data_IF_930080077180
#
_entry.id   IF_930080077180
#
_cell.length_a   1.000
_cell.length_b   1.000
_cell.length_c   1.000
_cell.angle_alpha   90.00
_cell.angle_beta   90.00
_cell.angle_gamma   90.00
#
_symmetry.space_group_name_H-M   'P 1'
#
loop_
_entity.id
_entity.type
_entity.pdbx_description
1 polymer ?
#
# COMPACT_ATOMS: atom_id res chain seq x y z
N UNK A 1 6.35 3.61 -6.31
CA UNK A 1 5.46 3.57 -7.14
C UNK A 1 4.83 1.79 -6.46
N UNK A 2 3.69 1.86 -6.06
CA UNK A 2 2.97 0.67 -5.28
C UNK A 2 2.81 -0.62 -6.42
N UNK A 3 3.30 -1.69 -5.97
CA UNK A 3 3.55 -2.86 -6.72
C UNK A 3 1.87 -2.65 -7.41
N UNK A 4 1.67 -3.24 -9.48
CA UNK A 4 0.25 -3.41 -9.36
C UNK A 4 -0.39 -4.98 -9.04
N UNK A 5 -1.92 -4.25 -9.02
CA UNK A 5 -2.78 -5.54 -8.08
C UNK A 5 -2.76 -6.93 -9.17
N UNK A 6 -2.34 -6.28 -10.21
CA UNK A 6 -2.37 -7.51 -11.71
C UNK A 6 -1.11 -8.42 -11.34
N UNK A 7 0.48 -7.69 -10.76
CA UNK A 7 1.81 -8.21 -10.88
C UNK A 7 1.17 -9.13 -9.33
N UNK A 8 0.68 -8.59 -8.71
CA UNK A 8 0.49 -9.30 -7.40
C UNK A 8 -0.47 -10.35 -7.49
N UNK A 9 -1.33 -10.31 -8.43
CA UNK A 9 -2.20 -11.52 -8.61
C UNK A 9 -1.42 -12.78 -9.64
N UNK A 10 -0.75 -12.20 -10.92
CA UNK A 10 -0.13 -13.17 -11.57
C UNK A 10 1.30 -13.87 -10.60
N UNK A 11 1.74 -13.40 -9.39
CA UNK A 11 3.10 -13.64 -8.40
C UNK A 11 2.35 -14.72 -7.50
N UNK A 12 0.84 -14.55 -7.33
CA UNK A 12 0.23 -15.27 -6.17
C UNK A 12 0.04 -16.39 -6.95
N UNK A 13 -0.79 -16.49 -8.07
CA UNK A 13 -1.25 -17.09 -9.06
C UNK A 13 0.48 -18.17 -9.62
N UNK A 14 1.35 -18.02 -9.44
CA UNK A 14 2.40 -18.66 -10.00
C UNK A 14 3.01 -19.40 -8.66
N UNK A 15 2.68 -19.15 -7.10
CA UNK A 15 3.19 -19.57 -6.58
C UNK A 15 2.21 -20.77 -6.20
N UNK A 16 0.96 -20.59 -6.04
CA UNK A 16 -0.39 -21.77 -6.22
C UNK A 16 0.30 -22.72 -7.10
N UNK A 17 0.46 -22.26 -8.06
CA UNK A 17 0.40 -22.69 -9.23
C UNK A 17 1.60 -24.41 -8.97
N UNK A 18 2.85 -23.15 -8.53
CA UNK A 18 3.78 -24.56 -7.90
C UNK A 18 4.05 -25.65 -7.03
N UNK A 19 2.83 -24.61 -6.09
CA UNK A 19 2.17 -25.54 -4.82
C UNK A 19 1.56 -27.10 -5.16
N UNK A 20 0.64 -26.52 -6.21
CA UNK A 20 -0.23 -27.49 -6.55
C UNK A 20 0.38 -28.43 -7.80
N UNK A 21 1.75 -27.95 -8.59
CA UNK A 21 1.92 -29.08 -9.26
C UNK A 21 2.84 -30.00 -8.92
N UNK A 22 3.57 -29.74 -7.46
CA UNK A 22 4.37 -30.62 -6.67
C UNK A 22 3.44 -31.43 -5.93
N UNK A 23 1.94 -31.09 -5.76
CA UNK A 23 1.06 -32.14 -4.70
C UNK A 23 0.66 -32.74 -5.88
N UNK A 24 0.29 -32.41 -7.23
CA UNK A 24 -0.18 -33.33 -8.34
C UNK A 24 0.87 -34.14 -8.67
N UNK A 25 2.00 -33.90 -8.62
CA UNK A 25 3.30 -35.04 -9.20
C UNK A 25 3.39 -35.95 -8.14
N UNK A 26 3.53 -35.38 -6.80
CA UNK A 26 3.60 -36.72 -5.88
C UNK A 26 2.63 -37.56 -5.46
N UNK A 27 0.71 -36.87 -5.80
CA UNK A 27 -0.40 -37.94 -5.95
C UNK A 27 0.11 -38.70 -7.17
N UNK A 28 0.42 -38.24 -8.41
CA UNK A 28 0.08 -39.14 -9.65
C UNK A 28 1.09 -40.01 -9.63
N UNK A 29 2.68 -39.95 -8.82
CA UNK A 29 3.99 -40.55 -8.80
C UNK A 29 3.50 -41.64 -7.63
N UNK A 30 2.66 -41.76 -6.79
CA UNK A 30 1.96 -42.68 -5.71
C UNK A 30 0.77 -43.65 -6.02
N UNK A 31 -0.12 -42.98 -7.08
CA UNK A 31 -1.12 -43.48 -7.41
C UNK A 31 -0.98 -44.25 -8.56
N UNK A 32 0.09 -44.14 -9.44
CA UNK A 32 0.36 -43.96 -10.60
C UNK A 32 -0.63 -43.79 -11.66
N UNK A 33 -1.10 -42.82 -11.77
CA UNK A 33 -1.95 -41.99 -12.04
C UNK A 33 -2.06 -40.90 -12.96
N UNK A 34 -2.88 -40.25 -13.82
CA UNK A 34 -2.66 -38.96 -14.23
C UNK A 34 -3.76 -38.13 -14.24
N UNK A 35 -4.41 -38.00 -13.43
CA UNK A 35 -5.68 -37.42 -12.72
C UNK A 35 -5.10 -35.95 -12.70
N UNK A 36 -4.21 -35.51 -12.72
CA UNK A 36 -3.63 -34.24 -12.65
C UNK A 36 -2.68 -33.52 -13.56
N UNK A 37 -3.51 -32.93 -14.60
CA UNK A 37 -2.18 -32.53 -15.33
C UNK A 37 -1.58 -30.86 -15.67
N UNK A 38 -0.68 -31.04 -15.91
CA UNK A 38 -0.26 -29.35 -15.77
C UNK A 38 -0.89 -27.62 -15.81
N UNK A 39 -1.48 -27.71 -16.92
CA UNK A 39 -2.79 -27.06 -17.72
C UNK A 39 -3.84 -26.92 -16.50
N UNK A 40 -4.59 -28.14 -16.38
CA UNK A 40 -5.56 -27.75 -15.36
C UNK A 40 -5.36 -27.50 -13.81
N UNK A 41 -3.65 -27.92 -13.12
CA UNK A 41 -2.89 -26.94 -12.31
C UNK A 41 -3.04 -25.54 -12.63
N UNK A 42 -2.95 -25.14 -13.86
CA UNK A 42 -2.78 -23.41 -13.55
C UNK A 42 -4.11 -23.35 -13.71
N UNK A 43 -5.54 -23.96 -14.75
CA UNK A 43 -6.30 -23.11 -13.98
C UNK A 43 -7.19 -22.91 -12.54
N UNK A 44 -6.56 -24.37 -11.91
CA UNK A 44 -6.94 -24.49 -10.63
C UNK A 44 -6.56 -23.31 -9.90
N UNK A 45 -5.08 -22.93 -10.22
CA UNK A 45 -4.44 -21.86 -9.47
C UNK A 45 -5.21 -20.60 -9.84
N UNK A 46 -5.12 -20.09 -11.09
CA UNK A 46 -5.67 -18.63 -11.25
C UNK A 46 -6.91 -18.78 -10.33
N UNK A 47 -7.89 -19.70 -10.89
CA UNK A 47 -9.52 -19.67 -9.99
C UNK A 47 -9.43 -19.39 -8.63
N UNK A 48 -8.23 -20.04 -7.92
CA UNK A 48 -8.25 -20.61 -6.43
C UNK A 48 -7.88 -18.81 -6.01
N UNK A 49 -6.71 -18.53 -6.50
CA UNK A 49 -6.45 -17.03 -6.35
C UNK A 49 -7.27 -16.01 -6.72
N UNK A 50 -7.69 -15.92 -7.91
CA UNK A 50 -9.62 -15.17 -7.84
C UNK A 50 -10.58 -15.17 -7.02
N UNK A 51 -10.52 -16.92 -6.69
CA UNK A 51 -11.62 -16.94 -5.93
C UNK A 51 -11.35 -16.23 -4.19
N UNK A 52 -10.48 -17.18 -3.60
CA UNK A 52 -9.72 -16.92 -2.15
C UNK A 52 -9.36 -15.41 -2.01
N UNK A 53 -8.55 -15.23 -3.43
CA UNK A 53 -8.25 -13.87 -2.87
C UNK A 53 -9.17 -12.87 -3.37
N UNK A 54 -10.14 -12.67 -4.52
CA UNK A 54 -11.05 -11.80 -4.21
C UNK A 54 -11.86 -11.89 -2.85
N UNK A 55 -12.53 -12.86 -2.62
CA UNK A 55 -13.19 -12.87 -1.67
C UNK A 55 -12.46 -12.27 -0.17
N UNK A 56 -11.10 -12.87 0.34
CA UNK A 56 -10.30 -12.20 1.03
C UNK A 56 -10.35 -10.70 1.13
N UNK A 57 -10.22 -10.11 -0.08
CA UNK A 57 -9.90 -8.84 -0.67
C UNK A 57 -11.70 -7.85 0.03
N UNK A 58 -12.41 -9.01 -0.59
CA UNK A 58 -13.82 -8.09 -0.37
C UNK A 58 -14.12 -8.15 1.47
N UNK A 59 -14.28 -9.35 2.08
CA UNK A 59 -13.98 -9.16 3.49
C UNK A 59 -13.56 -8.31 4.01
N UNK A 60 -12.16 -8.28 3.37
CA UNK A 60 -11.27 -7.04 4.80
C UNK A 60 -11.69 -5.88 3.94
N UNK A 61 -11.65 -5.12 3.19
CA UNK A 61 -12.09 -3.78 2.44
C UNK A 61 -13.69 -3.45 3.01
N UNK A 62 -14.40 -4.68 2.95
CA UNK A 62 -15.78 -4.65 3.88
C UNK A 62 -15.61 -3.87 5.22
N UNK A 63 -14.79 -4.71 5.87
CA UNK A 63 -14.71 -4.88 7.27
C UNK A 63 -14.31 -3.52 7.98
N UNK A 64 -13.00 -3.41 7.43
CA UNK A 64 -12.42 -1.96 7.06
C UNK A 64 -12.83 -0.89 7.00
N UNK A 65 -14.07 -0.83 6.09
CA UNK A 65 -15.04 0.12 5.80
C UNK A 65 -15.89 0.47 6.94
N UNK A 66 -16.82 -0.90 7.47
CA UNK A 66 -17.38 -0.82 8.36
C UNK A 66 -16.82 -0.20 9.87
N UNK A 67 -15.57 -0.74 10.13
CA UNK A 67 -15.40 -0.41 11.30
C UNK A 67 -14.54 1.22 11.37
N UNK A 68 -13.93 1.27 10.36
CA UNK A 68 -12.76 2.41 10.22
C UNK A 68 -13.41 3.78 8.92
N UNK A 69 -14.80 3.26 8.34
CA UNK A 69 -15.17 4.17 7.86
C UNK A 69 -15.50 5.52 7.97
N UNK A 70 -15.56 6.11 8.94
CA UNK A 70 -15.66 7.51 9.83
C UNK A 70 -14.31 7.99 9.98
N UNK A 71 -13.05 7.16 10.33
CA UNK A 71 -11.88 7.74 10.80
C UNK A 71 -11.29 8.58 9.33
N UNK A 72 -11.21 9.72 9.98
CA UNK A 72 -10.01 10.56 9.06
C UNK A 72 -8.87 9.88 8.15
N UNK A 73 -8.09 9.21 9.03
CA UNK A 73 -7.06 8.72 8.88
C UNK A 73 -6.96 7.55 8.13
N UNK A 74 -8.27 6.89 8.26
CA UNK A 74 -8.19 5.77 7.15
C UNK A 74 -8.94 6.54 5.92
N UNK A 75 -10.10 7.07 5.59
CA UNK A 75 -10.24 7.56 4.62
C UNK A 75 -9.02 8.64 3.94
N UNK A 76 -8.10 9.51 5.01
CA UNK A 76 -6.97 9.57 3.81
C UNK A 76 -5.93 8.71 3.48
N UNK A 77 -5.92 7.53 4.29
CA UNK A 77 -4.90 6.01 3.64
C UNK A 77 -5.75 5.47 2.32
N UNK A 78 -7.28 5.48 2.20
CA UNK A 78 -7.84 5.10 0.80
C UNK A 78 -7.79 5.99 -0.28
N UNK A 79 -7.82 7.25 -0.02
CA UNK A 79 -7.53 8.16 -0.80
C UNK A 79 -6.61 8.68 -1.57
N UNK A 80 -5.02 7.78 -1.06
CA UNK A 80 -3.79 7.97 -1.12
C UNK A 80 -3.57 6.61 -2.36
N UNK A 81 -4.20 5.75 -2.62
CA UNK A 81 -4.46 4.51 -3.28
C UNK A 81 -4.25 3.21 -2.09
N UNK A 82 -4.32 3.28 -0.88
CA UNK A 82 -4.33 2.47 0.04
C UNK A 82 -5.32 1.25 -0.20
N UNK A 83 -5.01 -0.09 0.40
CA UNK A 83 -5.68 -1.07 -0.18
C UNK A 83 -5.50 -1.97 1.24
N UNK A 84 -6.56 -2.40 2.32
CA UNK A 84 -6.17 -2.86 3.83
C UNK A 84 -5.67 -4.39 3.35
N UNK A 85 -6.37 -4.60 2.35
CA UNK A 85 -6.11 -6.57 1.75
C UNK A 85 -4.72 -6.56 0.90
N UNK A 86 -4.55 -5.76 -0.08
CA UNK A 86 -3.13 -5.91 -0.80
C UNK A 86 -1.85 -5.25 -0.36
N UNK A 87 -1.99 -4.52 1.00
CA UNK A 87 -1.40 -3.59 1.81
C UNK A 87 -0.24 -4.76 2.55
N UNK A 88 -1.55 -6.18 3.35
CA UNK A 88 -1.12 -6.78 4.13
C UNK A 88 -0.49 -8.16 3.94
N UNK A 89 -0.79 -8.07 2.57
CA UNK A 89 0.04 -9.35 2.15
C UNK A 89 1.61 -9.36 2.38
N UNK A 90 1.86 -10.66 2.53
CA UNK A 90 3.24 -10.92 2.82
C UNK A 90 4.22 -10.19 1.88
N UNK A 91 5.88 -10.30 1.82
CA UNK A 91 6.48 -9.46 1.08
C UNK A 91 6.22 -10.78 -0.55
N UNK A 92 6.30 -12.15 0.05
CA UNK A 92 6.20 -12.96 -0.92
C UNK A 92 5.59 -12.60 -2.02
N UNK A 93 3.96 -12.03 -1.68
CA UNK A 93 3.16 -12.00 -2.52
C UNK A 93 3.18 -10.35 -3.04
N UNK A 94 3.62 -9.72 -2.04
CA UNK A 94 3.89 -7.91 -2.18
C UNK A 94 4.85 -7.11 -1.93
N UNK A 95 6.05 -6.86 -3.00
CA UNK A 95 7.09 -6.78 -2.43
C UNK A 95 7.46 -4.99 -1.47
N UNK A 96 6.51 -4.31 -1.62
CA UNK A 96 6.34 -3.29 -1.56
C UNK A 96 6.93 -2.80 0.00
N UNK A 97 8.07 -2.29 -0.11
CA UNK A 97 8.58 -1.85 1.70
C UNK A 97 6.92 -1.22 2.21
N UNK A 98 7.35 -1.27 3.44
CA UNK A 98 6.44 -0.61 4.49
C UNK A 98 5.71 0.73 4.31
N UNK A 99 6.89 1.83 3.60
CA UNK A 99 6.63 2.69 3.02
C UNK A 99 6.07 2.87 1.96
N UNK A 100 6.14 2.11 1.25
CA UNK A 100 5.38 2.15 -0.10
C UNK A 100 4.00 1.55 -0.07
N UNK A 101 3.50 1.00 1.13
CA UNK A 101 2.46 0.53 1.11
C UNK A 101 1.65 1.16 2.02
N UNK A 102 2.50 2.06 2.58
CA UNK A 102 1.95 3.39 3.77
C UNK A 102 1.21 4.45 2.79
N UNK A 103 2.38 4.81 2.11
CA UNK A 103 2.16 6.24 1.16
C UNK A 103 2.22 6.07 -0.10
N UNK A 104 1.98 4.90 -0.61
CA UNK A 104 2.14 4.70 -2.10
C UNK A 104 2.75 5.61 -2.57
N UNK A 105 4.25 5.50 -2.28
CA UNK A 105 5.35 6.37 -3.03
C UNK A 105 6.56 5.76 -2.67
N UNK A 106 7.79 5.54 -3.43
CA UNK A 106 9.09 5.04 -3.58
C UNK A 106 9.65 6.42 -2.47
N UNK A 107 10.83 6.27 -1.70
CA UNK A 107 11.58 7.46 -1.21
C UNK A 107 12.45 7.60 -2.35
N UNK A 108 12.83 9.26 -2.68
CA UNK A 108 13.21 9.64 -3.84
C UNK A 108 14.95 9.04 -3.32
N UNK A 109 15.78 8.61 -4.44
CA UNK A 109 17.00 8.41 -4.18
C UNK A 109 17.78 9.25 -4.66
N UNK A 110 18.35 10.11 -3.73
CA UNK A 110 18.93 11.39 -3.74
C UNK A 110 20.60 10.69 -2.50
N UNK A 111 21.93 11.70 -2.69
CA UNK A 111 23.05 12.01 -2.06
C UNK A 111 22.71 11.92 -0.59
N UNK A 112 21.57 12.72 -0.39
CA UNK A 112 21.72 13.15 1.08
C UNK A 112 20.96 11.93 1.92
N UNK A 113 21.08 11.81 2.75
CA UNK A 113 20.67 10.49 3.55
C UNK A 113 20.37 11.00 4.63
N UNK A 114 18.67 11.52 4.90
CA UNK A 114 18.16 12.51 6.08
C UNK A 114 18.08 11.20 7.10
N UNK A 115 18.19 12.22 8.46
CA UNK A 115 17.85 11.18 9.42
C UNK A 115 17.04 10.08 9.96
N UNK A 116 17.38 9.07 10.59
CA UNK A 116 17.29 8.22 11.03
C UNK A 116 15.50 8.38 11.55
N UNK A 117 15.69 9.35 12.89
CA UNK A 117 14.76 9.91 13.52
C UNK A 117 13.60 10.97 13.02
N UNK A 118 13.87 10.99 11.39
CA UNK A 118 12.96 11.55 10.67
C UNK A 118 11.76 10.34 10.37
N UNK A 119 10.75 10.65 11.03
CA UNK A 119 9.31 9.67 10.70
C UNK A 119 8.32 10.16 9.73
N UNK A 120 8.27 11.10 9.42
CA UNK A 120 7.72 11.66 8.58
C UNK A 120 8.33 12.02 7.03
N UNK A 121 7.09 12.03 5.80
CA UNK A 121 7.37 11.60 4.31
C UNK A 121 6.12 12.92 3.86
N UNK A 122 7.76 13.58 3.10
CA UNK A 122 6.63 14.65 2.21
C UNK A 122 5.69 14.52 1.12
N UNK A 123 4.51 14.92 1.25
CA UNK A 123 3.01 14.74 0.18
C UNK A 123 3.51 14.57 -0.85
N UNK A 124 4.43 15.23 -1.39
CA UNK A 124 4.87 15.71 -3.09
C UNK A 124 5.52 14.76 -3.41
N UNK A 125 6.97 14.39 -2.63
CA UNK A 125 8.10 13.85 -3.02
C UNK A 125 8.42 12.38 -2.16
N UNK A 126 7.58 12.33 -1.32
CA UNK A 126 8.01 11.06 -0.75
C UNK A 126 9.60 11.08 0.19
N UNK A 127 10.36 12.03 -0.01
CA UNK A 127 11.56 12.32 1.01
C UNK A 127 11.33 12.18 2.52
N UNK A 128 11.93 11.44 3.06
CA UNK A 128 11.45 12.17 4.68
C UNK A 128 11.96 13.32 4.93
N UNK A 129 11.33 13.53 6.07
CA UNK A 129 10.97 15.01 6.54
C UNK A 129 11.13 15.08 7.90
N UNK A 130 11.25 15.91 8.48
CA UNK A 130 11.29 16.02 10.55
C UNK A 130 9.51 16.59 10.64
N UNK A 131 9.02 17.58 9.53
CA UNK A 131 7.45 17.77 9.83
C UNK A 131 6.38 17.28 8.77
N UNK A 132 5.63 16.94 8.58
CA UNK A 132 4.54 16.96 7.27
C UNK A 132 4.30 17.99 6.95
N UNK A 133 4.47 18.85 7.27
CA UNK A 133 3.99 19.94 6.79
C UNK A 133 4.73 21.58 6.85
N UNK A 134 5.98 20.97 6.37
CA UNK A 134 7.09 21.99 6.53
C UNK A 134 7.64 22.12 5.16
N UNK A 135 9.11 22.96 4.92
CA UNK A 135 9.31 23.08 3.86
C UNK A 135 10.22 21.64 3.37
N UNK A 136 10.31 20.57 2.26
CA UNK A 136 10.89 19.10 1.93
C UNK A 136 11.86 20.11 1.42
N UNK A 137 12.97 19.29 2.14
CA UNK A 137 14.35 19.59 1.31
C UNK A 137 14.63 19.11 0.07
N UNK A 138 13.88 18.21 -0.48
CA UNK A 138 13.76 17.46 -1.83
C UNK A 138 13.25 18.04 -2.86
N UNK A 139 12.17 18.49 -2.72
CA UNK A 139 10.98 19.23 -3.93
C UNK A 139 10.87 20.55 -3.54
N UNK A 140 11.09 21.31 -2.37
CA UNK A 140 10.50 22.29 -1.64
C UNK A 140 9.21 22.40 -1.80
N UNK A 141 8.79 21.67 -1.93
CA UNK A 141 6.99 21.25 -1.09
C UNK A 141 7.05 22.60 0.15
N UNK A 142 6.53 23.19 0.40
CA UNK A 142 6.07 24.12 1.49
C UNK A 142 6.98 25.28 1.49
N UNK A 143 7.29 25.45 0.61
CA UNK A 143 8.74 26.67 0.27
C UNK A 143 7.93 28.21 0.11
N UNK A 144 6.88 28.11 -0.60
CA UNK A 144 5.73 29.05 -1.02
C UNK A 144 4.68 29.13 0.16
N UNK A 145 4.96 28.45 1.53
CA UNK A 145 3.76 28.38 2.36
C UNK A 145 2.33 27.49 1.56
N UNK A 146 2.33 26.97 0.60
CA UNK A 146 1.55 25.91 -0.23
C UNK A 146 1.23 24.86 0.57
N UNK A 147 0.05 24.50 1.10
CA UNK A 147 0.24 23.38 1.83
C UNK A 147 -0.80 22.21 0.90
N UNK A 148 -1.26 22.60 -0.44
CA UNK A 148 -2.34 21.79 -1.07
C UNK A 148 -2.47 20.35 -0.99
N UNK A 149 -0.46 20.37 -1.40
CA UNK A 149 -0.42 18.73 -1.53
C UNK A 149 -0.57 17.31 -0.26
N UNK A 150 -0.47 18.05 0.74
CA UNK A 150 -0.82 17.92 2.01
C UNK A 150 -2.62 17.38 2.17
N UNK A 151 -3.14 18.20 1.62
CA UNK A 151 -4.64 18.63 2.12
C UNK A 151 -5.05 17.20 0.86
N UNK A 152 -4.93 17.60 0.04
CA UNK A 152 -5.13 16.65 -0.71
C UNK A 152 -4.64 15.04 -0.53
N UNK A 153 -3.83 14.86 -0.08
CA UNK A 153 -3.44 13.28 0.37
C UNK A 153 -4.16 13.08 1.73
N UNK A 154 -4.28 13.87 2.95
CA UNK A 154 -4.34 13.64 3.72
C UNK A 154 -5.59 13.88 4.14
N UNK A 155 -6.09 14.97 3.78
CA UNK A 155 -7.23 15.70 4.20
C UNK A 155 -7.37 16.81 5.26
N UNK A 156 -7.99 17.14 6.40
CA UNK A 156 -8.19 18.00 7.35
C UNK A 156 -7.74 17.08 8.40
N UNK A 157 -6.90 16.36 8.44
CA UNK A 157 -6.36 15.65 9.28
C UNK A 157 -5.41 16.13 9.96
N UNK A 158 -5.12 16.59 11.05
CA UNK A 158 -4.31 17.57 12.08
C UNK A 158 -2.84 16.46 12.22
N UNK A 159 -1.67 17.03 11.77
CA UNK A 159 -0.11 16.22 11.90
C UNK A 159 -0.16 16.12 13.46
N UNK A 160 0.41 15.18 14.06
CA UNK A 160 0.44 15.02 15.96
C UNK A 160 1.63 15.74 16.26
N UNK A 161 2.56 16.08 15.62
CA UNK A 161 3.33 16.89 15.88
C UNK A 161 3.12 18.82 15.69
N UNK A 162 1.71 19.03 14.89
CA UNK A 162 1.55 20.54 14.76
C UNK A 162 0.55 20.91 15.74
N UNK A 163 0.97 21.89 17.17
CA UNK A 163 -0.68 22.56 17.97
C UNK A 163 -1.39 22.75 17.31
N UNK A 164 -2.61 22.63 18.01
CA UNK A 164 -3.52 23.06 17.21
C UNK A 164 -3.53 24.87 16.63
N UNK A 165 -2.97 25.35 17.28
CA UNK A 165 -2.92 26.74 16.66
C UNK A 165 -2.40 27.15 15.59
N UNK A 166 -0.93 26.09 15.62
CA UNK A 166 -0.57 26.27 14.59
C UNK A 166 -1.33 25.47 13.12
N UNK A 167 -2.22 24.44 13.51
CA UNK A 167 -2.92 23.94 12.65
C UNK A 167 -4.60 24.85 11.97
N UNK A 168 -4.94 25.40 13.16
CA UNK A 168 -5.73 26.50 12.64
C UNK A 168 -5.11 27.49 11.36
N UNK A 169 -4.05 28.16 11.60
CA UNK A 169 -3.53 29.05 11.02
C UNK A 169 -3.26 28.65 9.78
N UNK A 170 -2.66 27.27 9.29
CA UNK A 170 -2.40 26.45 8.16
C UNK A 170 -4.03 26.27 7.52
N UNK A 171 -4.90 26.33 8.17
CA UNK A 171 -5.99 25.86 7.61
C UNK A 171 -6.64 27.06 7.00
N UNK A 172 -6.28 28.07 7.52
CA UNK A 172 -6.95 29.46 7.73
C UNK A 172 -6.02 30.17 6.01
N UNK A 173 -5.09 30.19 6.19
CA UNK A 173 -4.64 30.22 5.04
C UNK A 173 -4.54 29.69 3.73
N UNK A 174 -5.03 27.95 3.93
CA UNK A 174 -5.51 27.51 2.86
C UNK A 174 -6.53 27.61 1.97
N UNK A 175 -7.28 28.10 2.90
CA UNK A 175 -9.56 28.88 2.83
C UNK A 175 -9.29 30.35 2.38
N UNK A 176 -8.60 31.23 2.47
CA UNK A 176 -8.46 32.57 2.01
C UNK A 176 -7.86 32.97 0.96
#
# INVERSE_FOLDING_TARGET
>A
MRTSRFKIFVRATVIVFIIYMMIAWAWNSMTNSNFWKPWEMAIAAAVSVLFYGGFSWFVTNFGMGLFFGRNPEYRAYRNSGGDPFFDSLPWLFNPDSETVRQSGMVEPDTDFVPPASWQFHCPQCNARVQHRVDVCWNCRYGQDSDNSAYFDRYGDVRPPEISEEKWAEIKERQNG
#
